data_IF_101279899212
#
_entry.id   IF_101279899212
#
_cell.length_a   1.000
_cell.length_b   1.000
_cell.length_c   1.000
_cell.angle_alpha   90.00
_cell.angle_beta   90.00
_cell.angle_gamma   90.00
#
_symmetry.space_group_name_H-M   'P 1'
#
loop_
_entity.id
_entity.type
_entity.pdbx_description
1 polymer ?
#
# COMPACT_ATOMS: atom_id res chain seq x y z
N UNK A 1 5.07 -12.34 -14.77
CA UNK A 1 4.42 -13.40 -14.44
C UNK A 1 4.07 -13.24 -13.03
N UNK A 2 3.16 -13.80 -12.19
CA UNK A 2 3.19 -13.95 -10.79
C UNK A 2 2.55 -15.45 -10.28
N UNK A 3 3.03 -15.87 -9.39
CA UNK A 3 2.52 -17.09 -9.07
C UNK A 3 1.66 -16.97 -7.91
N UNK A 4 0.50 -17.72 -7.66
CA UNK A 4 -0.38 -18.01 -6.45
C UNK A 4 0.03 -18.93 -5.69
N UNK A 5 -0.34 -18.50 -4.42
CA UNK A 5 -0.21 -19.44 -2.97
C UNK A 5 -1.28 -19.83 -2.33
N UNK A 6 -1.51 -20.54 -1.77
CA UNK A 6 -2.71 -20.82 -0.63
C UNK A 6 -2.51 -21.43 0.44
N UNK A 7 -1.75 -20.94 1.76
CA UNK A 7 -1.88 -21.67 2.63
C UNK A 7 -2.52 -21.51 3.83
N UNK A 8 -2.51 -22.02 4.57
CA UNK A 8 -3.54 -22.16 6.19
C UNK A 8 -2.27 -22.10 7.23
N UNK A 9 -2.52 -21.08 8.11
CA UNK A 9 -1.90 -20.59 9.07
C UNK A 9 -2.35 -20.21 10.25
N UNK A 10 -2.43 -21.06 11.59
CA UNK A 10 -3.04 -20.61 12.69
C UNK A 10 -4.81 -20.15 12.42
N UNK A 11 -5.36 -21.36 11.30
CA UNK A 11 -6.73 -21.28 11.24
C UNK A 11 -7.18 -20.00 10.24
N UNK A 12 -6.13 -19.83 9.72
CA UNK A 12 -6.57 -18.32 8.87
C UNK A 12 -6.08 -19.04 7.42
N UNK A 13 -6.81 -18.34 6.43
CA UNK A 13 -6.45 -18.96 4.85
C UNK A 13 -5.70 -17.72 4.33
N UNK A 14 -4.89 -17.88 3.87
CA UNK A 14 -3.65 -17.00 3.22
C UNK A 14 -3.81 -16.94 2.17
N UNK A 15 -3.57 -15.87 1.02
CA UNK A 15 -3.86 -15.36 -0.59
C UNK A 15 -2.65 -15.05 -0.87
N UNK A 16 -1.48 -15.71 -1.81
CA UNK A 16 -0.34 -15.53 -1.74
C UNK A 16 -0.31 -14.87 -2.83
N UNK A 17 0.24 -13.74 -3.77
CA UNK A 17 0.48 -13.55 -5.13
C UNK A 17 2.16 -12.98 -4.79
N UNK A 18 2.75 -13.75 -5.02
CA UNK A 18 4.88 -13.40 -5.58
C UNK A 18 4.52 -13.18 -7.17
N UNK A 19 5.08 -11.99 -6.92
CA UNK A 19 5.54 -11.15 -8.66
C UNK A 19 6.58 -9.79 -7.94
N UNK A 20 7.01 -9.99 -9.51
CA UNK A 20 8.57 -9.45 -9.74
C UNK A 20 7.99 -8.07 -9.49
N UNK A 21 8.44 -6.89 -8.63
CA UNK A 21 8.26 -5.52 -8.45
C UNK A 21 7.95 -4.55 -9.67
N UNK A 22 8.62 -4.53 -10.49
CA UNK A 22 8.23 -4.16 -12.32
C UNK A 22 6.59 -4.59 -12.35
N UNK A 23 6.26 -5.75 -11.93
CA UNK A 23 4.42 -6.05 -12.44
C UNK A 23 4.05 -5.21 -11.47
N UNK A 24 4.12 -4.39 -10.28
CA UNK A 24 3.05 -3.89 -9.64
C UNK A 24 2.93 -2.98 -10.20
N UNK A 25 1.39 -2.07 -9.77
CA UNK A 25 0.95 -1.12 -10.28
C UNK A 25 -0.05 -0.32 -9.28
N UNK A 26 0.15 0.52 -8.55
CA UNK A 26 -0.56 1.04 -7.47
C UNK A 26 -1.41 1.80 -8.30
N UNK A 27 -3.09 1.74 -8.34
CA UNK A 27 -4.01 2.21 -9.46
C UNK A 27 -5.05 2.54 -8.41
N UNK A 28 -6.02 4.05 -8.47
CA UNK A 28 -7.32 4.23 -7.73
C UNK A 28 -8.17 3.44 -9.00
N UNK A 29 -9.05 2.51 -7.93
CA UNK A 29 -10.57 2.36 -8.70
C UNK A 29 -11.22 3.61 -8.71
N UNK A 30 -12.38 3.82 -9.50
CA UNK A 30 -13.13 4.28 -9.13
C UNK A 30 -14.48 3.76 -8.71
N UNK A 31 -15.16 4.60 -7.86
CA UNK A 31 -16.31 3.97 -7.05
C UNK A 31 -17.74 2.54 -7.84
N UNK A 32 -17.57 2.89 -9.08
CA UNK A 32 -18.49 1.77 -10.16
C UNK A 32 -17.35 0.96 -10.67
N UNK A 33 -15.73 0.86 -10.22
CA UNK A 33 -15.36 -0.33 -10.90
C UNK A 33 -14.66 -0.90 -9.46
N UNK A 34 -14.72 -2.64 -9.99
CA UNK A 34 -13.98 -3.18 -8.68
C UNK A 34 -13.31 -4.30 -10.17
N UNK A 35 -12.62 -4.84 -8.86
CA UNK A 35 -11.34 -6.13 -9.04
C UNK A 35 -12.13 -7.14 -10.02
N UNK A 36 -13.46 -7.64 -9.79
CA UNK A 36 -13.88 -8.73 -10.34
C UNK A 36 -14.71 -8.19 -11.80
N UNK A 37 -14.52 -7.10 -12.46
CA UNK A 37 -15.30 -6.44 -13.34
C UNK A 37 -13.98 -6.31 -14.46
N UNK A 38 -12.66 -6.59 -13.82
CA UNK A 38 -11.38 -5.97 -14.65
C UNK A 38 -10.79 -7.38 -14.97
N UNK A 39 -9.48 -6.91 -15.80
CA UNK A 39 -8.26 -8.73 -16.21
C UNK A 39 -7.74 -8.17 -15.24
N UNK A 40 -7.84 -7.45 -14.30
CA UNK A 40 -6.90 -7.00 -13.31
C UNK A 40 -6.76 -8.33 -11.76
N UNK A 41 -5.65 -8.25 -11.87
CA UNK A 41 -5.60 -8.88 -10.21
C UNK A 41 -4.70 -7.75 -8.91
N UNK A 42 -5.32 -7.62 -8.25
CA UNK A 42 -4.96 -7.04 -6.99
C UNK A 42 -5.44 -6.78 -5.80
N UNK A 43 -4.94 -6.16 -4.95
CA UNK A 43 -5.30 -6.27 -3.49
C UNK A 43 -5.45 -5.30 -3.28
N UNK A 44 -6.37 -5.05 -1.97
CA UNK A 44 -6.57 -3.72 -0.96
C UNK A 44 -5.04 -2.76 -1.29
N UNK A 45 -4.94 -1.59 -1.40
CA UNK A 45 -3.96 -0.51 -1.36
C UNK A 45 -3.65 0.42 -0.20
N UNK A 46 -3.53 1.69 -0.32
CA UNK A 46 -3.93 2.35 1.08
C UNK A 46 -5.01 2.99 1.63
N UNK A 47 -5.10 3.89 2.73
CA UNK A 47 -6.14 4.78 3.33
C UNK A 47 -6.79 5.36 2.27
N UNK A 48 -8.34 5.81 2.57
CA UNK A 48 -8.95 7.08 1.22
C UNK A 48 -9.63 7.44 2.54
N UNK A 49 -9.80 8.85 2.12
CA UNK A 49 -10.83 9.63 2.49
C UNK A 49 -12.07 10.07 1.49
N UNK A 50 -13.56 9.37 1.72
CA UNK A 50 -14.44 10.00 1.00
C UNK A 50 -15.41 11.25 1.56
N UNK A 51 -15.10 12.13 1.18
CA UNK A 51 -15.74 13.45 1.92
C UNK A 51 -17.02 13.37 1.79
N UNK A 52 -17.49 12.71 1.23
CA UNK A 52 -18.86 12.28 0.49
C UNK A 52 -19.64 10.98 -0.04
N UNK A 53 -20.43 10.84 0.30
CA UNK A 53 -21.06 9.19 0.10
C UNK A 53 -20.82 9.67 -2.29
N UNK A 54 -21.42 10.49 -2.49
CA UNK A 54 -21.71 10.68 -3.82
C UNK A 54 -20.61 11.61 -4.35
N UNK A 55 -19.15 12.04 -3.79
CA UNK A 55 -17.95 12.34 -4.26
C UNK A 55 -17.34 11.38 -4.98
N UNK A 56 -17.45 11.06 -6.37
CA UNK A 56 -15.97 10.19 -6.96
C UNK A 56 -14.58 10.90 -6.74
N UNK A 57 -14.29 11.58 -6.30
CA UNK A 57 -13.04 12.41 -5.63
C UNK A 57 -12.41 11.36 -4.12
N UNK A 58 -12.22 10.06 -4.44
CA UNK A 58 -11.37 9.70 -2.94
C UNK A 58 -10.26 10.37 -2.55
N UNK A 59 -9.99 11.07 -1.58
CA UNK A 59 -8.56 11.70 -1.42
C UNK A 59 -7.76 10.35 -0.99
N UNK A 60 -6.66 9.94 -1.65
CA UNK A 60 -5.87 8.76 -0.92
C UNK A 60 -4.81 9.58 0.16
N UNK A 61 -5.17 8.66 1.32
CA UNK A 61 -4.32 9.57 2.37
C UNK A 61 -3.03 8.81 2.10
N UNK A 62 -2.67 7.72 2.02
CA UNK A 62 -1.24 7.55 2.12
C UNK A 62 -0.55 7.65 0.85
N UNK A 63 0.55 7.36 0.23
CA UNK A 63 1.53 7.18 -0.75
C UNK A 63 1.65 6.65 -1.48
N UNK A 64 0.60 6.86 -2.55
CA UNK A 64 0.53 5.90 -3.95
C UNK A 64 0.73 6.27 -5.10
N UNK A 65 1.95 5.71 -5.80
CA UNK A 65 3.15 6.47 -7.22
C UNK A 65 3.01 5.38 -7.83
N UNK A 66 1.61 5.34 -9.15
CA UNK A 66 2.69 4.99 -10.54
C UNK A 66 3.19 5.24 -11.61
N UNK A 67 4.62 4.83 -12.57
CA UNK A 67 4.76 5.64 -13.44
C UNK A 67 5.65 7.04 -12.77
N UNK A 68 5.97 7.23 -11.31
CA UNK A 68 6.45 8.15 -10.91
C UNK A 68 5.81 9.56 -10.66
N UNK A 69 4.34 9.31 -10.81
CA UNK A 69 3.22 9.82 -10.86
C UNK A 69 2.25 9.64 -9.33
N UNK A 70 1.80 10.49 -8.72
CA UNK A 70 0.96 10.18 -7.67
C UNK A 70 -0.42 9.63 -8.83
N UNK A 71 -1.15 8.50 -8.04
CA UNK A 71 -2.47 8.22 -8.36
C UNK A 71 -3.80 8.94 -7.62
N UNK A 72 -4.66 8.71 -8.95
CA UNK A 72 -5.71 9.86 -8.64
C UNK A 72 -5.84 10.95 -8.08
N UNK A 73 -4.97 11.74 -9.24
CA UNK A 73 -4.90 13.11 -9.19
C UNK A 73 -4.62 14.19 -8.04
N UNK A 74 -3.96 13.16 -6.61
CA UNK A 74 -4.66 13.93 -5.62
C UNK A 74 -3.10 14.84 -5.34
N UNK A 75 -3.45 15.95 -4.41
CA UNK A 75 -3.30 16.76 -4.24
C UNK A 75 -2.25 16.31 -2.72
N UNK A 76 -2.70 15.47 -2.31
CA UNK A 76 -2.58 14.83 -1.12
C UNK A 76 -1.77 13.56 -1.13
N UNK A 77 -0.84 13.09 -2.03
CA UNK A 77 -0.13 11.96 -1.82
C UNK A 77 0.91 11.91 -0.92
N UNK A 78 0.32 11.72 0.24
CA UNK A 78 1.13 11.76 1.46
C UNK A 78 0.72 10.73 2.26
N UNK A 79 2.02 10.28 3.16
CA UNK A 79 1.59 9.78 4.81
C UNK A 79 1.08 10.76 5.34
N UNK A 80 -0.13 10.57 5.65
CA UNK A 80 -0.96 11.68 6.55
C UNK A 80 -1.29 10.74 7.43
N UNK A 81 -1.37 10.98 8.75
CA UNK A 81 -1.78 10.70 10.10
C UNK A 81 -3.98 10.47 9.42
N UNK A 82 -4.22 9.59 10.03
CA UNK A 82 -5.59 8.98 9.90
C UNK A 82 -6.65 10.01 10.83
N UNK A 83 -7.16 10.91 10.92
CA UNK A 83 -7.79 11.48 11.74
C UNK A 83 -7.36 13.03 12.04
N UNK A 84 -6.47 13.02 11.41
CA UNK A 84 -5.41 14.52 12.51
C UNK A 84 -4.50 14.05 13.99
N UNK A 85 -4.64 12.89 14.17
CA UNK A 85 -3.80 12.95 15.42
C UNK A 85 -2.22 12.61 14.98
N UNK A 86 -1.25 12.87 15.77
CA UNK A 86 0.05 12.84 15.53
C UNK A 86 0.72 11.39 15.76
N UNK A 87 -0.21 10.55 14.82
CA UNK A 87 0.72 9.77 15.02
C UNK A 87 1.82 9.27 14.11
N UNK A 88 2.92 9.04 14.26
CA UNK A 88 4.01 8.57 14.11
C UNK A 88 3.78 7.10 13.09
N UNK A 89 2.28 6.38 12.96
CA UNK A 89 2.31 5.04 12.56
C UNK A 89 1.55 5.59 10.93
N UNK A 90 1.73 5.20 9.81
CA UNK A 90 2.03 5.04 8.42
C UNK A 90 2.75 6.23 8.26
N UNK A 91 3.72 5.91 8.20
CA UNK A 91 5.13 7.45 7.44
C UNK A 91 6.20 6.17 6.94
N UNK A 92 5.40 5.01 6.83
CA UNK A 92 6.92 3.82 5.79
C UNK A 92 6.02 4.14 4.61
N UNK A 93 7.31 3.96 3.83
CA UNK A 93 6.45 3.59 2.10
C UNK A 93 7.34 2.66 1.63
N UNK A 94 7.12 1.83 0.45
CA UNK A 94 7.72 0.82 -0.21
C UNK A 94 7.73 1.00 -1.34
N UNK A 95 8.83 1.18 -2.57
CA UNK A 95 9.23 1.70 -3.56
C UNK A 95 9.53 0.46 -4.47
N UNK A 96 9.79 1.03 -5.61
CA UNK A 96 10.52 0.52 -6.89
C UNK A 96 10.83 1.43 -7.38
N UNK A 97 12.11 1.17 -8.28
CA UNK A 97 12.92 2.56 -9.06
C UNK A 97 12.65 2.83 -10.65
N UNK A 98 12.50 1.13 -10.70
CA UNK A 98 12.23 0.32 -11.99
C UNK A 98 13.81 -0.31 -12.33
N UNK A 99 14.51 -0.47 -10.33
CA UNK A 99 15.91 -1.16 -10.89
C UNK A 99 15.89 -2.00 -9.40
N UNK A 100 15.70 -1.16 -8.03
CA UNK A 100 15.87 -1.93 -6.83
C UNK A 100 14.49 -1.59 -6.00
N UNK A 101 14.23 -2.33 -5.01
CA UNK A 101 13.49 -1.94 -4.22
C UNK A 101 13.97 -1.14 -2.95
N UNK A 102 13.23 -0.54 -2.15
CA UNK A 102 13.16 0.82 -0.99
C UNK A 102 12.64 0.06 -0.11
N UNK A 103 12.45 1.12 1.40
CA UNK A 103 11.79 0.77 2.51
C UNK A 103 12.22 1.69 3.15
N UNK A 104 11.49 2.92 3.88
CA UNK A 104 11.89 4.06 4.19
C UNK A 104 10.71 4.87 4.95
N UNK A 105 10.70 5.43 6.07
CA UNK A 105 9.86 6.54 6.07
C UNK A 105 9.98 7.67 5.05
N UNK A 106 8.75 8.08 4.74
CA UNK A 106 8.12 9.36 3.89
C UNK A 106 7.38 9.77 4.15
N UNK A 107 7.26 11.47 4.30
CA UNK A 107 6.08 12.01 4.53
C UNK A 107 5.36 12.25 3.08
N UNK A 108 6.35 12.65 2.17
CA UNK A 108 5.81 13.02 0.84
C UNK A 108 6.36 11.81 -0.36
N UNK A 109 5.89 11.57 -1.19
CA UNK A 109 6.36 10.61 -2.30
C UNK A 109 8.16 10.99 -2.91
N UNK A 110 7.79 12.52 -2.86
CA UNK A 110 8.96 13.12 -3.71
C UNK A 110 10.17 13.29 -2.57
N UNK A 111 10.28 12.49 -1.19
CA UNK A 111 11.17 12.07 -0.25
C UNK A 111 11.91 10.82 -0.91
N UNK A 112 10.86 9.80 -1.97
CA UNK A 112 11.71 8.66 -1.97
C UNK A 112 12.34 8.59 -3.27
N UNK A 113 13.44 8.12 -2.84
CA UNK A 113 14.78 8.47 -4.33
C UNK A 113 14.06 7.96 -5.16
N UNK A 114 14.44 8.49 -6.20
CA UNK A 114 14.45 7.44 -7.31
C UNK A 114 13.28 7.35 -7.97
N UNK A 115 12.14 7.66 -7.48
CA UNK A 115 10.43 7.72 -7.37
C UNK A 115 10.10 8.44 -8.33
N UNK A 116 9.97 9.82 -8.47
CA UNK A 116 9.51 11.42 -8.83
C UNK A 116 10.00 11.36 -10.17
N UNK A 117 8.78 11.31 -10.90
CA UNK A 117 9.10 11.88 -12.67
C UNK A 117 9.61 9.98 -13.66
N UNK A 118 9.78 9.26 -12.76
CA UNK A 118 10.45 7.81 -12.98
C UNK A 118 9.28 6.86 -13.84
N UNK A 119 9.23 6.78 -14.77
CA UNK A 119 7.94 5.94 -15.42
C UNK A 119 8.00 4.38 -14.97
N UNK A 120 9.23 4.13 -14.72
CA UNK A 120 9.11 2.52 -14.45
C UNK A 120 8.84 2.65 -12.82
N UNK A 121 9.07 3.15 -12.01
CA UNK A 121 8.67 3.74 -10.44
C UNK A 121 7.37 3.40 -9.82
N UNK A 122 7.19 2.78 -8.99
CA UNK A 122 5.91 2.82 -8.23
C UNK A 122 6.18 3.23 -7.05
N UNK A 123 5.58 3.60 -5.84
CA UNK A 123 5.41 3.32 -4.35
C UNK A 123 4.24 3.40 -3.61
N UNK A 124 4.16 2.54 -2.54
CA UNK A 124 3.16 2.43 -1.56
C UNK A 124 3.55 2.33 0.08
N UNK A 125 2.58 3.81 0.13
CA UNK A 125 2.58 3.82 1.73
C UNK A 125 1.66 3.07 2.52
N UNK A 126 2.01 2.79 4.07
CA UNK A 126 0.93 2.03 4.74
C UNK A 126 2.10 2.23 6.26
N UNK A 127 1.23 1.30 7.18
CA UNK A 127 1.72 1.04 8.14
C UNK A 127 3.06 -0.40 8.10
N UNK A 128 4.24 -0.08 8.81
CA UNK A 128 5.40 -1.12 8.58
C UNK A 128 4.84 -1.97 9.63
N UNK A 129 4.50 -3.36 9.16
CA UNK A 129 4.43 -4.18 10.21
C UNK A 129 5.85 -4.98 11.17
N UNK A 130 6.95 -4.38 10.83
CA UNK A 130 7.96 -4.29 11.39
C UNK A 130 8.24 -5.98 11.94
N UNK A 131 8.33 -6.63 10.92
CA UNK A 131 8.68 -8.38 10.97
C UNK A 131 9.65 -8.49 11.70
N UNK A 132 10.04 -9.30 12.94
CA UNK A 132 11.11 -9.85 13.73
C UNK A 132 10.76 -8.34 15.09
N UNK A 133 9.88 -7.56 15.02
CA UNK A 133 9.84 -6.64 16.21
C UNK A 133 8.56 -7.86 16.83
N UNK A 134 8.66 -7.59 18.41
CA UNK A 134 8.00 -8.25 19.05
C UNK A 134 6.73 -7.62 19.67
N UNK A 135 6.78 -6.31 19.31
CA UNK A 135 5.79 -5.55 19.91
C UNK A 135 4.84 -5.29 18.30
N UNK A 136 5.32 -5.58 17.25
CA UNK A 136 4.74 -5.29 15.86
C UNK A 136 3.00 -5.37 16.20
N UNK A 137 2.21 -6.00 16.60
CA UNK A 137 0.71 -6.29 16.38
C UNK A 137 0.51 -4.86 17.72
N UNK A 138 1.05 -4.55 18.51
CA UNK A 138 0.53 -3.39 19.00
C UNK A 138 0.84 -2.26 17.96
N UNK A 139 1.93 -1.91 17.36
CA UNK A 139 1.86 -0.75 16.52
C UNK A 139 1.19 -1.00 15.33
N UNK A 140 0.48 -2.51 14.54
CA UNK A 140 -0.20 -2.42 13.49
C UNK A 140 -1.83 -1.87 14.50
N UNK A 141 -2.16 -2.06 15.47
CA UNK A 141 -3.08 -2.40 16.15
C UNK A 141 -3.82 -0.81 16.48
N UNK A 142 -2.35 0.40 16.60
CA UNK A 142 -2.48 1.42 17.24
C UNK A 142 -2.71 1.69 15.74
N UNK A 143 -2.10 1.56 14.92
CA UNK A 143 -2.49 2.33 13.68
C UNK A 143 -3.78 2.45 12.85
N UNK A 144 -4.00 0.50 12.66
CA UNK A 144 -5.16 0.75 12.28
C UNK A 144 -6.33 0.52 13.08
N UNK A 145 -7.24 1.03 13.92
CA UNK A 145 -8.47 1.04 14.42
C UNK A 145 -9.23 -0.62 14.05
N UNK A 146 -8.63 -1.69 14.37
CA UNK A 146 -9.58 -2.74 14.15
C UNK A 146 -9.90 -3.12 15.30
N UNK A 147 -11.59 -2.47 14.86
CA UNK A 147 -12.60 -2.87 15.36
C UNK A 147 -12.62 -4.67 15.27
N UNK A 148 -12.62 -5.31 16.38
CA UNK A 148 -12.88 -6.90 16.73
C UNK A 148 -13.62 -7.61 15.63
N UNK A 149 -13.79 -7.37 14.89
CA UNK A 149 -14.79 -7.97 13.54
C UNK A 149 -13.78 -8.23 12.59
N UNK A 150 -14.47 -9.13 12.50
CA UNK A 150 -13.04 -10.07 11.18
C UNK A 150 -13.19 -9.89 9.52
N UNK A 151 -12.12 -8.68 9.20
CA UNK A 151 -11.95 -7.61 8.26
C UNK A 151 -11.17 -8.29 7.82
N UNK A 152 -11.27 -8.73 6.37
CA UNK A 152 -10.02 -9.13 5.65
C UNK A 152 -9.06 -8.05 5.37
N UNK A 153 -7.82 -8.44 6.01
CA UNK A 153 -6.64 -7.61 5.53
C UNK A 153 -5.38 -8.03 4.46
N UNK A 154 -4.88 -6.86 3.94
CA UNK A 154 -4.07 -6.75 2.80
C UNK A 154 -2.67 -6.33 3.26
N UNK A 155 -1.69 -7.19 3.07
CA UNK A 155 -0.22 -6.83 3.48
C UNK A 155 0.40 -6.91 1.87
N UNK A 156 1.27 -5.78 1.91
CA UNK A 156 2.62 -6.28 0.97
C UNK A 156 4.21 -6.72 1.64
N UNK A 157 4.43 -7.58 1.34
CA UNK A 157 5.70 -7.94 2.12
C UNK A 157 6.57 -8.12 0.67
N UNK A 158 7.98 -7.27 0.57
CA UNK A 158 8.86 -7.09 -0.52
C UNK A 158 10.40 -8.02 0.50
N UNK A 159 11.29 -8.53 -1.13
CA UNK A 159 12.17 -8.73 -0.62
C UNK A 159 13.04 -8.13 -1.23
N UNK A 160 13.64 -7.55 -0.65
CA UNK A 160 14.68 -6.43 -1.02
C UNK A 160 15.73 -6.69 -1.86
N UNK A 161 16.38 -8.23 -1.68
CA UNK A 161 17.16 -8.61 -2.31
C UNK A 161 16.83 -9.36 -3.34
N UNK A 162 15.63 -9.77 -3.70
CA UNK A 162 15.38 -10.14 -5.31
C UNK A 162 14.71 -9.76 -6.15
N UNK A 163 13.85 -8.39 -5.12
CA UNK A 163 12.86 -7.81 -6.00
C UNK A 163 11.61 -8.51 -6.21
N UNK A 164 11.49 -9.31 -5.34
CA UNK A 164 10.28 -9.86 -5.21
C UNK A 164 9.29 -9.15 -4.55
N UNK A 165 7.87 -9.37 -4.46
CA UNK A 165 6.99 -8.79 -3.57
C UNK A 165 5.53 -9.61 -3.83
#
# INVERSE_FOLDING_TARGET
MYTYHKATENGMTLHIIETDASNIRPAQLLKTSNLKGSNEYGINGGWYTSTKPDDNNYNILNIAVSGGRPVGGGVNNKNEPRDGSVSTVGKHAIFYTGSYMGYMEATNYEDLPGVKGNSRAWAQGGVAMSLGNQNWVSVVNKAVDVNSDHEGLSAIVVNLDTNKV
#
